data_IF_450922188327
#
_entry.id   IF_450922188327
#
_cell.length_a   1.000
_cell.length_b   1.000
_cell.length_c   1.000
_cell.angle_alpha   90.00
_cell.angle_beta   90.00
_cell.angle_gamma   90.00
#
_symmetry.space_group_name_H-M   'P 1'
#
loop_
_entity.id
_entity.type
_entity.pdbx_description
1 polymer ?
#
# COMPACT_ATOMS: atom_id res chain seq x y z
N UNK A 1 3.22 -18.39 -8.83
CA UNK A 1 3.26 -17.24 -8.39
C UNK A 1 2.68 -15.98 -8.94
N UNK A 2 2.64 -15.86 -10.06
CA UNK A 2 2.17 -15.21 -10.62
C UNK A 2 0.44 -15.01 -10.17
N UNK A 3 -0.01 -16.01 -10.14
CA UNK A 3 -1.35 -16.03 -9.65
C UNK A 3 -1.65 -15.28 -8.48
N UNK A 4 -0.79 -15.23 -7.46
CA UNK A 4 -0.88 -14.36 -6.06
C UNK A 4 -1.71 -13.07 -6.26
N UNK A 5 -0.84 -12.38 -7.43
CA UNK A 5 -1.24 -10.92 -7.74
C UNK A 5 -1.91 -10.83 -9.00
N UNK A 6 -2.47 -11.76 -9.77
CA UNK A 6 -3.26 -11.44 -10.57
C UNK A 6 -3.91 -10.81 -11.18
N UNK A 7 -4.90 -10.47 -10.01
CA UNK A 7 -5.99 -9.43 -9.53
C UNK A 7 -5.40 -8.16 -9.31
N UNK A 8 -4.23 -7.85 -9.31
CA UNK A 8 -3.60 -6.15 -9.16
C UNK A 8 -2.66 -5.47 -10.70
N UNK A 9 -3.72 -4.26 -10.67
CA UNK A 9 -2.77 -3.87 -12.34
C UNK A 9 -1.21 -3.45 -11.86
N UNK A 10 -0.29 -3.22 -12.48
CA UNK A 10 0.78 -2.99 -12.66
C UNK A 10 1.16 -1.82 -11.49
N UNK A 11 0.31 -0.89 -11.47
CA UNK A 11 0.49 0.36 -10.23
C UNK A 11 0.38 -0.27 -9.08
N UNK A 12 -1.01 -0.90 -8.89
CA UNK A 12 -1.36 -1.81 -7.37
C UNK A 12 -0.47 -2.31 -6.99
N UNK A 13 0.41 -3.43 -7.82
CA UNK A 13 1.29 -4.09 -7.30
C UNK A 13 2.27 -2.84 -6.54
N UNK A 14 2.86 -2.18 -7.71
CA UNK A 14 3.83 -1.14 -7.81
C UNK A 14 3.42 -0.48 -6.17
N UNK A 15 2.71 0.06 -5.83
CA UNK A 15 2.28 0.53 -4.63
C UNK A 15 2.40 -0.12 -3.33
N UNK A 16 2.16 -1.78 -3.56
CA UNK A 16 1.92 -2.65 -2.97
C UNK A 16 3.20 -2.91 -2.08
N UNK A 17 4.29 -2.91 -3.25
CA UNK A 17 5.60 -3.27 -3.40
C UNK A 17 6.20 -1.70 -2.19
N UNK A 18 5.89 -0.70 -2.85
CA UNK A 18 6.65 0.51 -2.38
C UNK A 18 6.19 0.11 -0.69
N UNK A 19 4.80 0.32 -0.51
CA UNK A 19 4.02 -0.01 1.75
C UNK A 19 4.95 -1.04 1.85
N UNK A 20 5.15 -2.18 1.50
CA UNK A 20 5.24 -3.47 2.16
C UNK A 20 7.48 -2.68 2.45
N UNK A 21 7.92 -2.51 1.60
CA UNK A 21 8.88 -2.13 1.68
C UNK A 21 9.21 -0.46 2.96
N UNK A 22 8.52 0.16 2.72
CA UNK A 22 8.59 1.60 3.82
C UNK A 22 8.41 0.65 5.06
N UNK A 23 7.31 -0.63 5.33
CA UNK A 23 6.68 -1.32 6.64
C UNK A 23 7.89 -2.56 6.96
N UNK A 24 9.18 -2.29 6.75
CA UNK A 24 9.74 -3.38 6.71
C UNK A 24 9.75 -3.71 8.43
N UNK A 25 10.07 -2.64 8.87
CA UNK A 25 10.24 -2.92 10.85
C UNK A 25 9.09 -1.97 11.45
N UNK A 26 7.59 -1.25 10.60
CA UNK A 26 7.33 -0.41 11.35
C UNK A 26 6.06 -1.18 11.30
N UNK A 27 4.70 -1.29 12.20
CA UNK A 27 3.83 -2.10 11.96
C UNK A 27 2.77 -1.30 11.25
N UNK A 28 2.76 -0.10 11.24
CA UNK A 28 2.18 0.64 10.13
C UNK A 28 2.80 1.99 9.61
N UNK A 29 2.14 2.55 8.45
CA UNK A 29 2.99 3.78 7.68
C UNK A 29 1.79 4.45 7.80
N UNK A 30 2.08 6.10 8.00
CA UNK A 30 1.47 7.44 7.19
C UNK A 30 1.67 7.34 6.04
N UNK A 31 0.15 7.45 5.33
CA UNK A 31 0.08 7.60 3.85
C UNK A 31 0.31 8.70 3.58
N UNK A 32 1.30 9.20 2.29
CA UNK A 32 1.09 10.65 1.90
C UNK A 32 1.01 10.61 0.90
N UNK A 33 0.20 10.66 0.28
CA UNK A 33 -0.63 10.49 -1.14
C UNK A 33 0.56 11.02 -2.24
N UNK A 34 1.29 12.22 -2.32
CA UNK A 34 2.45 13.05 -3.20
C UNK A 34 3.32 12.18 -3.00
N UNK A 35 4.17 11.86 -1.96
CA UNK A 35 5.30 10.88 -1.80
C UNK A 35 5.05 9.93 -2.58
N UNK A 36 4.03 8.80 -2.51
CA UNK A 36 3.63 7.56 -2.70
C UNK A 36 3.23 7.88 -4.58
N UNK A 37 2.65 8.82 -4.80
CA UNK A 37 2.08 9.25 -6.46
C UNK A 37 3.73 9.36 -7.43
N UNK A 38 4.74 9.79 -6.47
CA UNK A 38 5.94 10.56 -6.92
C UNK A 38 6.78 9.40 -7.50
N UNK A 39 6.39 8.48 -6.18
CA UNK A 39 7.50 6.70 -6.33
C UNK A 39 6.90 6.24 -7.60
N UNK A 40 5.40 5.84 -7.52
CA UNK A 40 4.93 4.97 -8.79
C UNK A 40 4.62 5.97 -10.00
N UNK A 41 4.66 6.89 -10.13
CA UNK A 41 4.53 8.17 -11.59
C UNK A 41 2.74 8.27 -11.44
N UNK A 42 2.23 8.28 -10.32
CA UNK A 42 0.96 8.28 -11.14
C UNK A 42 0.37 9.81 -10.20
N UNK A 43 -0.81 10.17 -10.40
CA UNK A 43 -1.45 11.46 -10.01
C UNK A 43 -2.00 11.04 -8.56
N UNK A 44 -1.82 11.76 -7.56
CA UNK A 44 -2.04 11.78 -6.19
C UNK A 44 -3.63 11.21 -5.98
N UNK A 45 -4.55 11.80 -6.39
CA UNK A 45 -5.56 11.28 -6.16
C UNK A 45 -5.88 9.50 -6.90
N UNK A 46 -5.39 9.28 -7.31
CA UNK A 46 -5.06 7.84 -7.70
C UNK A 46 -4.34 7.03 -6.73
N UNK A 47 -3.52 8.05 -5.41
CA UNK A 47 -3.16 6.51 -4.39
C UNK A 47 -4.15 6.36 -3.99
N UNK A 48 -5.08 7.01 -3.45
CA UNK A 48 -6.20 6.64 -2.46
C UNK A 48 -7.27 5.62 -3.14
N UNK A 49 -7.33 6.06 -4.29
CA UNK A 49 -8.36 4.89 -5.05
C UNK A 49 -7.62 3.42 -5.37
N UNK A 50 -6.13 3.45 -5.80
CA UNK A 50 -5.37 2.12 -5.13
C UNK A 50 -5.49 1.80 -4.26
N UNK A 51 -5.20 2.49 -2.83
CA UNK A 51 -5.62 2.07 -1.53
C UNK A 51 -6.79 1.33 -1.47
N UNK A 52 -7.60 1.74 -1.74
CA UNK A 52 -8.89 1.48 -1.46
C UNK A 52 -9.51 -0.13 -2.38
N UNK A 53 -8.73 -0.29 -3.17
CA UNK A 53 -8.75 -1.58 -4.01
C UNK A 53 -7.79 -2.59 -3.28
N UNK A 54 -6.74 -2.48 -3.10
CA UNK A 54 -5.88 -2.77 -2.27
C UNK A 54 -6.41 -3.15 -0.74
N UNK A 55 -7.30 -2.65 -0.23
CA UNK A 55 -7.96 -3.11 1.09
C UNK A 55 -9.13 -3.99 0.80
N UNK A 56 -10.17 -3.61 -0.30
CA UNK A 56 -11.06 -4.18 -0.42
C UNK A 56 -10.53 -5.65 -1.28
N UNK A 57 -9.42 -5.91 -1.29
CA UNK A 57 -8.61 -7.22 -1.92
C UNK A 57 -8.09 -8.03 -0.98
N UNK A 58 -8.25 -7.32 0.41
CA UNK A 58 -7.80 -8.05 1.36
C UNK A 58 -6.15 -7.69 1.95
N UNK A 59 -5.63 -7.51 1.07
CA UNK A 59 -3.84 -7.04 1.20
C UNK A 59 -3.32 -5.92 2.08
N UNK A 60 -4.33 -5.02 2.41
CA UNK A 60 -4.04 -4.08 3.23
C UNK A 60 -5.04 -4.01 4.41
N UNK A 61 -4.77 -3.21 5.36
CA UNK A 61 -6.02 -2.62 6.39
C UNK A 61 -5.52 -1.00 6.29
N UNK A 62 -6.96 -0.20 5.95
CA UNK A 62 -6.82 1.27 6.28
C UNK A 62 -7.68 1.89 7.67
N UNK A 63 -6.71 2.29 8.03
CA UNK A 63 -7.40 3.27 9.46
C UNK A 63 -7.30 4.86 9.48
N UNK A 64 -7.99 5.60 9.70
CA UNK A 64 -7.68 7.24 10.25
C UNK A 64 -7.80 7.56 11.34
N UNK A 65 -7.18 8.27 12.14
CA UNK A 65 -7.00 9.06 13.27
C UNK A 65 -6.72 10.36 13.01
N UNK A 66 -8.14 11.34 14.09
CA UNK A 66 -7.94 12.44 13.71
C UNK A 66 -6.96 12.83 14.98
N UNK A 67 -5.82 14.08 14.85
CA UNK A 67 -5.22 14.01 15.46
C UNK A 67 -5.25 15.48 15.76
N UNK A 68 -5.53 16.67 16.41
CA UNK A 68 -5.94 17.88 16.36
C UNK A 68 -6.74 18.49 15.50
N UNK A 69 -6.00 19.06 14.31
CA UNK A 69 -7.97 19.68 13.28
C UNK A 69 -7.26 18.72 11.84
N UNK A 70 -6.27 17.67 12.18
CA UNK A 70 -5.73 16.56 10.86
C UNK A 70 -6.19 15.55 10.67
N UNK A 71 -6.64 15.06 9.29
CA UNK A 71 -6.92 13.50 9.65
C UNK A 71 -5.73 12.77 9.11
N UNK A 72 -4.89 11.78 9.73
CA UNK A 72 -3.76 10.64 8.97
C UNK A 72 -4.83 10.04 8.91
N UNK A 73 -4.05 8.93 7.91
CA UNK A 73 -4.48 7.78 7.14
C UNK A 73 -3.60 6.75 7.67
N UNK A 74 -3.58 5.39 7.99
CA UNK A 74 -2.40 4.58 8.47
C UNK A 74 -2.83 3.32 7.46
N UNK A 75 -1.83 2.95 7.37
CA UNK A 75 -1.75 1.59 6.34
C UNK A 75 -0.92 0.38 6.64
N UNK A 76 -1.86 -0.55 7.01
CA UNK A 76 -1.03 -1.98 7.21
C UNK A 76 -1.35 -2.94 6.76
N UNK A 77 0.13 -3.88 6.36
CA UNK A 77 -0.16 -5.05 5.55
C UNK A 77 -0.72 -6.38 6.15
N UNK A 78 -1.79 -6.85 5.87
CA UNK A 78 -2.54 -8.22 6.34
C UNK A 78 -1.58 -9.56 6.26
N UNK A 79 -0.97 -9.29 5.33
CA UNK A 79 -1.06 -10.53 4.67
C UNK A 79 0.51 -10.41 4.46
N UNK A 80 1.51 -10.60 5.67
CA UNK A 80 2.94 -10.70 5.69
C UNK A 80 3.88 -11.62 4.86
N UNK A 81 3.42 -12.39 4.54
CA UNK A 81 3.55 -13.92 3.68
C UNK A 81 4.21 -13.91 2.46
N UNK A 82 2.80 -13.06 2.13
CA UNK A 82 2.88 -12.32 0.81
C UNK A 82 3.77 -11.78 0.74
N UNK A 83 4.01 -10.27 0.97
CA UNK A 83 5.10 -9.46 1.39
C UNK A 83 6.31 -10.33 0.93
N UNK A 84 6.76 -11.21 1.47
CA UNK A 84 7.94 -11.80 1.72
C UNK A 84 8.20 -12.45 0.05
N UNK A 85 6.82 -13.06 -0.32
CA UNK A 85 7.23 -13.62 -2.00
C UNK A 85 6.94 -12.62 -2.95
N UNK A 86 6.55 -11.63 -2.96
CA UNK A 86 7.12 -10.08 -3.41
C UNK A 86 8.29 -9.99 -3.45
N UNK A 87 9.42 -9.51 -2.28
CA UNK A 87 10.43 -9.67 -2.23
C UNK A 87 11.40 -10.53 -2.87
N UNK A 88 11.03 -11.60 -3.06
CA UNK A 88 11.69 -13.02 -3.76
C UNK A 88 11.87 -12.92 -5.24
N UNK A 89 10.55 -12.20 -5.55
CA UNK A 89 10.21 -11.72 -7.39
C UNK A 89 11.52 -10.76 -7.65
N UNK A 90 11.27 -10.06 -6.96
CA UNK A 90 12.71 -9.14 -7.26
C UNK A 90 14.12 -9.59 -7.23
#
# INVERSE_FOLDING_TARGET
>A
MKEIYSDLSDKEYKLLKVISYKLQNKKRLVINEFTLARIIDVSPDKIYWYLKRLKRLGYIKLYKRVMFKNIITYCEILNRDDVKIFKRKD
#
